data_IF_764362551622
#
_entry.id   IF_764362551622
#
_cell.length_a   1.000
_cell.length_b   1.000
_cell.length_c   1.000
_cell.angle_alpha   90.00
_cell.angle_beta   90.00
_cell.angle_gamma   90.00
#
_symmetry.space_group_name_H-M   'P 1'
#
loop_
_entity.id
_entity.type
_entity.pdbx_description
1 polymer ?
#
# COMPACT_ATOMS: atom_id res chain seq x y z
N UNK A 1 -51.49 1.93 -60.57
CA UNK A 1 -50.56 2.59 -61.14
C UNK A 1 -49.54 3.19 -60.25
N UNK A 2 -48.13 3.02 -60.48
CA UNK A 2 -46.99 3.49 -59.89
C UNK A 2 -46.90 2.65 -58.70
N UNK A 3 -45.99 1.97 -58.88
CA UNK A 3 -44.69 1.69 -59.36
C UNK A 3 -44.07 3.06 -58.88
N UNK A 4 -42.05 3.06 -58.89
CA UNK A 4 -41.23 2.05 -58.59
C UNK A 4 -39.96 2.43 -58.21
N UNK A 5 -38.94 1.96 -57.19
CA UNK A 5 -37.50 1.85 -57.02
C UNK A 5 -37.03 2.80 -57.85
N UNK A 6 -35.66 3.67 -56.78
CA UNK A 6 -34.35 3.49 -56.88
C UNK A 6 -33.44 4.44 -57.82
N UNK A 7 -32.53 4.91 -57.52
CA UNK A 7 -31.31 5.16 -57.96
C UNK A 7 -30.36 6.29 -57.19
N UNK A 8 -29.38 5.71 -56.41
CA UNK A 8 -28.14 5.40 -57.18
C UNK A 8 -26.84 6.39 -57.46
N UNK A 9 -26.09 6.58 -56.75
CA UNK A 9 -24.75 7.62 -57.23
C UNK A 9 -24.62 8.76 -57.10
N UNK A 10 -24.00 9.63 -56.56
CA UNK A 10 -22.43 10.23 -56.76
C UNK A 10 -21.46 10.41 -55.29
N UNK A 11 -20.44 11.05 -55.89
CA UNK A 11 -19.24 10.79 -56.26
C UNK A 11 -17.70 10.75 -56.25
N UNK A 12 -16.83 10.40 -56.98
CA UNK A 12 -15.41 10.18 -56.24
C UNK A 12 -14.87 11.88 -56.30
N UNK A 13 -13.78 11.98 -55.91
CA UNK A 13 -13.10 12.70 -56.26
C UNK A 13 -11.50 11.91 -56.01
N UNK A 14 -10.46 12.00 -56.42
CA UNK A 14 -9.12 11.69 -57.06
C UNK A 14 -8.57 13.22 -57.13
N UNK A 15 -7.39 13.27 -56.21
CA UNK A 15 -6.29 14.17 -56.64
C UNK A 15 -4.45 13.07 -56.31
N UNK A 16 -3.71 13.69 -56.73
CA UNK A 16 -2.65 12.84 -57.18
C UNK A 16 -1.22 12.75 -56.18
N UNK A 17 -0.64 11.95 -56.91
CA UNK A 17 1.09 11.23 -56.22
C UNK A 17 1.88 12.21 -56.32
N UNK A 18 2.97 12.41 -55.28
CA UNK A 18 4.38 12.14 -55.47
C UNK A 18 5.07 11.75 -54.21
N UNK A 19 6.06 11.24 -54.50
CA UNK A 19 6.97 11.14 -53.45
C UNK A 19 7.39 11.80 -52.61
N UNK A 20 7.84 11.77 -51.53
CA UNK A 20 9.01 11.14 -51.00
C UNK A 20 9.10 10.73 -49.88
N UNK A 21 10.12 9.20 -49.56
CA UNK A 21 10.26 8.69 -48.78
C UNK A 21 10.60 9.11 -47.07
N UNK A 22 9.90 9.99 -46.83
CA UNK A 22 10.17 10.18 -45.13
C UNK A 22 9.08 10.21 -44.27
N UNK A 23 8.69 8.71 -43.57
CA UNK A 23 7.86 8.29 -42.82
C UNK A 23 7.72 6.96 -41.84
N UNK A 24 9.39 6.67 -41.27
CA UNK A 24 9.07 5.73 -40.32
C UNK A 24 8.73 5.99 -39.20
N UNK A 25 9.10 7.05 -38.49
CA UNK A 25 9.26 7.26 -37.48
C UNK A 25 7.89 8.51 -37.02
N UNK A 26 7.67 9.12 -37.73
CA UNK A 26 6.80 10.38 -37.70
C UNK A 26 5.14 9.79 -37.67
N UNK A 27 4.97 8.41 -38.67
CA UNK A 27 3.56 7.42 -38.96
C UNK A 27 3.37 6.75 -37.65
N UNK A 28 4.10 6.23 -36.92
CA UNK A 28 4.29 5.46 -35.71
C UNK A 28 3.86 6.30 -34.79
N UNK A 29 4.33 7.60 -34.52
CA UNK A 29 4.17 8.47 -33.38
C UNK A 29 2.64 9.44 -33.40
N UNK A 30 2.43 9.60 -34.71
CA UNK A 30 0.94 9.93 -34.68
C UNK A 30 -0.06 8.50 -34.37
N UNK A 31 0.31 7.49 -35.09
CA UNK A 31 -0.61 6.46 -34.36
C UNK A 31 -0.88 6.31 -33.26
N UNK A 32 0.23 6.77 -32.61
CA UNK A 32 0.11 6.63 -31.05
C UNK A 32 -0.77 7.50 -30.46
N UNK A 33 -0.35 8.70 -30.72
CA UNK A 33 -1.15 10.06 -30.20
C UNK A 33 -2.50 9.65 -30.30
N UNK A 34 -2.84 9.52 -31.87
CA UNK A 34 -4.68 9.29 -31.95
C UNK A 34 -5.21 8.09 -31.43
N UNK A 35 -4.39 6.86 -30.86
CA UNK A 35 -5.05 6.31 -30.03
C UNK A 35 -4.73 6.42 -29.01
N UNK A 36 -4.17 7.14 -28.26
CA UNK A 36 -4.16 7.49 -26.81
C UNK A 36 -5.33 9.10 -26.51
N UNK A 37 -5.91 9.13 -27.88
CA UNK A 37 -7.29 10.22 -27.94
C UNK A 37 -8.57 9.47 -28.00
N UNK A 38 -8.37 8.19 -27.67
CA UNK A 38 -10.07 7.24 -27.90
C UNK A 38 -10.08 6.15 -26.53
N UNK A 39 -9.53 6.41 -25.62
CA UNK A 39 -9.69 5.67 -24.70
C UNK A 39 -10.99 6.10 -23.47
N UNK A 40 -11.75 5.37 -23.08
CA UNK A 40 -12.68 4.67 -22.97
C UNK A 40 -12.57 5.30 -20.96
N UNK A 41 -11.87 4.31 -20.50
CA UNK A 41 -10.75 4.40 -19.08
C UNK A 41 -9.59 4.86 -18.51
N UNK A 42 -9.18 5.25 -18.13
CA UNK A 42 -7.99 5.98 -16.87
C UNK A 42 -7.17 4.51 -16.76
N UNK A 43 -5.85 4.80 -17.06
CA UNK A 43 -4.85 3.31 -16.97
C UNK A 43 -4.60 3.46 -15.36
N UNK A 44 -4.30 2.57 -15.15
CA UNK A 44 -3.88 2.10 -13.39
C UNK A 44 -2.35 3.96 -13.35
N UNK A 45 -1.86 3.50 -14.62
CA UNK A 45 -0.85 5.16 -13.92
C UNK A 45 -1.19 6.12 -13.92
N UNK A 46 -2.40 6.81 -14.77
CA UNK A 46 -2.97 7.90 -14.55
C UNK A 46 -4.15 7.94 -12.61
N UNK A 47 -4.63 6.82 -12.90
CA UNK A 47 -4.60 6.96 -11.23
C UNK A 47 -4.14 6.72 -9.89
N UNK A 48 -2.75 6.67 -10.65
CA UNK A 48 -1.27 6.40 -9.41
C UNK A 48 -0.76 7.80 -9.04
N UNK A 49 -1.35 8.46 -10.21
CA UNK A 49 -0.17 9.68 -10.76
C UNK A 49 -0.03 10.66 -8.85
N UNK A 50 -1.62 10.82 -9.08
CA UNK A 50 -1.47 12.16 -7.78
C UNK A 50 -1.07 11.57 -6.49
N UNK A 51 -1.39 10.01 -6.03
CA UNK A 51 -0.93 9.77 -4.88
C UNK A 51 0.27 9.39 -4.61
N UNK A 52 0.79 9.50 -5.97
CA UNK A 52 2.78 9.14 -5.82
C UNK A 52 3.32 10.73 -5.79
N UNK A 53 2.67 11.88 -6.37
CA UNK A 53 2.64 13.14 -5.63
C UNK A 53 2.60 13.53 -4.44
N UNK A 54 1.70 12.99 -3.86
CA UNK A 54 1.41 13.42 -1.99
C UNK A 54 2.78 12.76 -1.52
N UNK A 55 2.85 11.40 -2.01
CA UNK A 55 3.91 10.20 -1.23
C UNK A 55 5.17 10.90 -1.14
N UNK A 56 5.75 11.84 -2.36
CA UNK A 56 6.56 12.22 -2.52
C UNK A 56 7.08 13.60 -1.48
N UNK A 57 5.80 14.54 -1.11
CA UNK A 57 6.04 15.06 -0.34
C UNK A 57 6.64 14.83 1.08
N UNK A 58 6.34 13.40 1.62
CA UNK A 58 6.73 12.79 2.67
C UNK A 58 8.11 12.21 2.62
N UNK A 59 8.73 12.27 0.99
CA UNK A 59 9.73 11.44 0.68
C UNK A 59 9.64 10.19 0.46
N UNK A 60 8.79 9.81 0.23
CA UNK A 60 8.39 8.18 -0.46
C UNK A 60 8.55 8.01 -1.96
N UNK A 61 8.76 7.15 -2.56
CA UNK A 61 8.58 7.04 -3.88
C UNK A 61 9.09 8.17 -4.70
N UNK A 62 10.47 8.78 -4.83
CA UNK A 62 10.88 10.22 -5.51
C UNK A 62 10.61 9.64 -6.71
N UNK A 63 10.33 9.12 -7.83
CA UNK A 63 10.03 8.99 -9.36
C UNK A 63 9.70 10.04 -9.94
N UNK A 64 9.88 10.64 -11.21
CA UNK A 64 9.94 11.89 -11.59
C UNK A 64 8.77 11.57 -12.82
N UNK A 65 7.86 12.57 -13.19
CA UNK A 65 7.14 12.46 -14.19
C UNK A 65 5.91 11.22 -14.05
N UNK A 66 5.70 11.52 -12.78
CA UNK A 66 4.52 10.75 -12.45
C UNK A 66 2.98 10.81 -12.70
N UNK A 67 2.57 12.30 -12.69
CA UNK A 67 1.24 13.04 -13.92
C UNK A 67 1.38 13.18 -14.97
N UNK A 68 2.47 12.71 -15.75
CA UNK A 68 2.32 12.52 -17.12
C UNK A 68 1.53 11.11 -17.37
N UNK A 69 0.67 11.59 -18.89
CA UNK A 69 -0.15 10.76 -19.42
C UNK A 69 0.67 9.46 -20.19
N UNK A 70 1.52 9.66 -20.36
CA UNK A 70 2.84 8.75 -21.57
C UNK A 70 3.93 8.08 -20.04
N UNK A 71 3.36 6.81 -19.82
CA UNK A 71 4.25 5.53 -18.56
C UNK A 71 5.95 5.97 -19.24
N UNK A 72 5.94 5.98 -20.43
CA UNK A 72 7.15 5.99 -20.87
C UNK A 72 8.21 7.52 -20.43
N UNK A 73 7.54 8.40 -19.95
CA UNK A 73 8.04 10.05 -19.63
C UNK A 73 8.45 9.43 -17.88
N UNK A 74 7.82 8.66 -16.90
CA UNK A 74 8.13 7.97 -16.06
C UNK A 74 9.87 7.47 -15.69
N UNK A 75 10.54 8.76 -15.25
CA UNK A 75 12.19 8.36 -14.86
C UNK A 75 12.72 8.26 -13.83
N UNK A 76 13.78 8.20 -13.53
CA UNK A 76 14.49 8.08 -11.85
C UNK A 76 16.27 8.73 -11.90
N UNK A 77 15.97 9.32 -11.43
CA UNK A 77 17.12 10.34 -11.40
C UNK A 77 17.99 10.57 -9.48
N UNK A 78 19.07 9.82 -9.50
CA UNK A 78 19.68 10.31 -8.38
C UNK A 78 20.02 11.59 -7.92
N UNK A 79 20.16 12.49 -8.75
CA UNK A 79 20.70 13.92 -8.37
C UNK A 79 19.05 15.01 -8.18
N UNK A 80 18.11 14.05 -8.33
CA UNK A 80 16.85 14.88 -8.03
C UNK A 80 16.89 15.09 -6.58
N UNK A 81 16.27 16.47 -6.16
CA UNK A 81 16.34 16.83 -4.95
C UNK A 81 15.38 16.11 -4.08
N UNK A 82 14.10 15.38 -4.75
CA UNK A 82 13.38 14.64 -3.94
C UNK A 82 14.08 13.42 -3.55
N UNK A 83 15.24 13.05 -4.69
CA UNK A 83 15.66 11.35 -3.98
C UNK A 83 16.60 12.09 -2.64
N UNK A 84 17.68 13.36 -2.90
CA UNK A 84 18.48 13.28 -1.69
C UNK A 84 17.60 13.73 -0.45
N UNK A 85 16.07 14.29 -0.40
CA UNK A 85 15.53 14.27 0.22
C UNK A 85 15.09 12.73 1.03
N UNK A 86 14.82 12.23 0.28
CA UNK A 86 14.72 10.67 0.64
C UNK A 86 15.70 10.07 1.19
N UNK A 87 16.93 10.25 0.53
CA UNK A 87 18.16 9.73 1.22
C UNK A 87 18.51 10.22 2.74
N UNK A 88 18.74 11.94 2.88
CA UNK A 88 18.79 12.46 4.33
C UNK A 88 17.16 11.88 5.38
N UNK A 89 16.56 11.88 4.54
CA UNK A 89 15.05 10.76 5.46
C UNK A 89 16.28 9.91 6.09
N UNK A 90 16.52 8.97 5.07
CA UNK A 90 16.84 7.13 5.41
C UNK A 90 17.91 7.14 6.42
N UNK A 91 18.97 8.22 6.50
CA UNK A 91 20.04 8.69 7.05
C UNK A 91 20.10 8.61 8.36
N UNK A 92 19.08 9.61 8.60
CA UNK A 92 18.54 10.22 9.99
C UNK A 92 17.72 8.96 10.82
N UNK A 93 16.41 8.28 9.76
CA UNK A 93 15.91 7.12 10.36
C UNK A 93 17.04 5.84 10.83
N UNK A 94 17.99 5.67 10.09
CA UNK A 94 19.08 5.27 10.71
C UNK A 94 20.26 5.04 11.73
N UNK A 95 20.33 6.32 11.44
CA UNK A 95 21.39 6.75 12.47
C UNK A 95 20.31 6.85 14.15
N UNK A 96 18.97 7.20 14.07
CA UNK A 96 17.76 7.16 15.48
C UNK A 96 18.17 5.51 16.02
N UNK A 97 17.67 4.64 14.81
CA UNK A 97 17.61 3.35 15.77
C UNK A 97 18.98 2.59 15.92
N UNK A 98 20.59 3.14 15.18
CA UNK A 98 21.47 2.88 15.61
C UNK A 98 21.62 3.19 16.93
N UNK A 99 21.55 4.44 17.84
CA UNK A 99 21.66 4.97 18.71
C UNK A 99 20.37 4.37 20.15
N UNK A 100 19.23 3.80 19.33
CA UNK A 100 18.21 3.51 20.17
C UNK A 100 18.98 2.38 21.15
N UNK A 101 19.42 1.43 19.71
CA UNK A 101 19.98 0.25 19.46
C UNK A 101 21.01 -0.05 21.03
N UNK A 102 21.75 1.10 21.07
CA UNK A 102 22.90 1.32 21.83
C UNK A 102 22.74 1.64 23.30
N UNK A 103 21.54 2.82 23.33
CA UNK A 103 21.19 3.05 24.77
C UNK A 103 20.42 1.75 25.49
N UNK A 104 19.46 0.98 24.42
CA UNK A 104 18.59 -0.28 25.32
C UNK A 104 19.75 -0.93 25.35
N UNK A 105 20.98 -1.39 24.85
CA UNK A 105 22.19 -2.34 25.50
C UNK A 105 22.48 -1.80 26.61
N UNK A 106 23.01 -0.65 26.65
CA UNK A 106 23.14 0.17 28.17
C UNK A 106 22.31 -0.17 28.91
N UNK A 107 21.12 0.26 28.72
CA UNK A 107 20.21 0.23 30.36
C UNK A 107 19.64 -0.76 30.33
N UNK A 108 19.99 -1.81 29.84
CA UNK A 108 19.25 -3.27 29.67
C UNK A 108 17.79 -3.26 28.84
N UNK A 109 17.52 -4.11 28.09
CA UNK A 109 16.16 -4.55 27.37
C UNK A 109 14.82 -4.36 28.12
N UNK A 110 14.14 -3.69 27.49
CA UNK A 110 13.10 -3.72 28.18
C UNK A 110 12.14 -3.99 26.86
N UNK A 111 10.35 -4.90 27.27
CA UNK A 111 9.80 -4.37 26.08
C UNK A 111 9.10 -3.63 25.49
N UNK A 112 9.35 -1.93 25.77
CA UNK A 112 9.14 -0.82 25.42
C UNK A 112 9.89 -0.49 24.61
N UNK A 113 11.41 -0.64 25.03
CA UNK A 113 12.78 -0.18 23.84
C UNK A 113 12.81 -1.25 22.92
N UNK A 114 12.15 -2.79 22.86
CA UNK A 114 11.97 -3.57 21.71
C UNK A 114 10.91 -2.97 20.89
N UNK A 115 9.67 -2.63 21.18
CA UNK A 115 8.46 -1.75 20.60
C UNK A 115 9.20 -0.73 19.77
N UNK A 116 9.86 0.52 20.36
CA UNK A 116 10.41 1.47 19.74
C UNK A 116 11.23 1.35 18.57
N UNK A 117 12.42 0.29 18.60
CA UNK A 117 13.36 0.01 17.62
C UNK A 117 12.90 -0.57 16.71
N UNK A 118 11.81 -1.64 16.69
CA UNK A 118 10.89 -2.23 15.52
C UNK A 118 10.13 -1.42 15.04
N UNK A 119 9.66 -0.27 15.92
CA UNK A 119 8.78 0.94 15.45
C UNK A 119 9.87 1.60 14.53
N UNK A 120 10.83 2.02 14.56
CA UNK A 120 11.90 2.89 13.37
C UNK A 120 12.45 1.93 12.53
N UNK A 121 12.98 0.37 13.13
CA UNK A 121 13.89 -0.04 12.03
C UNK A 121 12.38 -0.35 11.19
N UNK A 122 11.85 -0.69 10.98
CA UNK A 122 10.56 -1.33 9.87
C UNK A 122 9.99 0.71 9.57
N UNK A 123 10.40 1.45 10.11
CA UNK A 123 10.28 2.96 9.16
C UNK A 123 11.35 2.66 8.33
N UNK A 124 12.69 2.45 8.41
CA UNK A 124 13.91 2.84 7.43
C UNK A 124 13.61 1.46 6.65
N UNK A 125 13.25 0.55 7.12
CA UNK A 125 13.19 -0.49 5.82
C UNK A 125 11.80 -0.35 5.14
N UNK A 126 10.93 0.00 5.26
CA UNK A 126 10.07 0.50 4.18
C UNK A 126 10.56 1.60 3.48
N UNK A 127 11.60 2.83 4.12
CA UNK A 127 11.54 4.04 3.27
C UNK A 127 13.14 3.19 2.27
N UNK A 128 13.54 2.25 3.06
CA UNK A 128 14.60 2.02 1.92
C UNK A 128 13.97 1.34 0.59
N UNK A 129 12.62 0.18 0.95
CA UNK A 129 12.35 -0.47 -0.02
C UNK A 129 11.85 0.92 -1.09
N UNK A 130 10.85 1.42 -1.07
CA UNK A 130 10.20 2.43 -1.35
C UNK A 130 11.16 3.57 -2.06
N UNK A 131 12.18 3.51 -1.65
CA UNK A 131 13.67 4.43 -2.91
C UNK A 131 13.85 3.25 -3.73
N UNK A 132 14.31 1.73 -3.54
CA UNK A 132 14.64 0.63 -4.25
C UNK A 132 13.75 0.65 -5.46
N UNK A 133 12.35 0.82 -5.05
CA UNK A 133 10.88 0.61 -6.03
C UNK A 133 10.90 1.94 -6.88
N UNK A 134 11.14 3.15 -6.21
CA UNK A 134 11.34 4.22 -7.17
C UNK A 134 12.41 3.87 -8.59
N UNK A 135 13.54 3.35 -8.00
CA UNK A 135 14.40 2.91 -9.52
C UNK A 135 13.79 2.08 -10.26
N UNK A 136 12.77 1.40 -9.93
CA UNK A 136 12.30 0.06 -10.77
C UNK A 136 10.83 0.92 -11.30
N UNK A 137 10.35 1.95 -10.67
CA UNK A 137 8.77 2.26 -10.55
C UNK A 137 8.58 2.45 -12.23
N UNK A 138 9.20 2.93 -13.31
CA UNK A 138 9.16 2.77 -14.97
C UNK A 138 9.39 1.66 -15.43
N UNK A 139 9.78 0.77 -15.10
CA UNK A 139 9.44 -0.75 -15.60
C UNK A 139 8.51 -0.75 -15.33
N UNK A 140 7.81 -0.90 -13.42
CA UNK A 140 6.78 -1.32 -13.50
C UNK A 140 5.24 -0.85 -14.38
N UNK A 141 5.75 0.20 -14.12
CA UNK A 141 4.22 1.48 -14.90
C UNK A 141 4.22 1.02 -16.46
N UNK A 142 5.21 0.80 -17.12
CA UNK A 142 5.23 0.22 -18.53
C UNK A 142 4.86 -0.95 -18.83
N UNK A 143 5.17 -2.24 -18.07
CA UNK A 143 4.90 -3.51 -17.88
C UNK A 143 3.52 -3.36 -17.61
N UNK A 144 2.72 -3.03 -16.17
CA UNK A 144 1.62 -2.63 -16.10
C UNK A 144 0.91 -2.53 -17.73
N UNK A 145 1.12 -0.84 -17.73
CA UNK A 145 0.28 -0.16 -18.89
C UNK A 145 0.42 -1.48 -20.64
N UNK A 146 1.30 -1.96 -21.06
CA UNK A 146 1.26 -3.02 -22.15
C UNK A 146 0.52 -4.00 -21.67
N UNK A 147 0.24 -4.68 -20.26
CA UNK A 147 -1.08 -5.88 -20.24
C UNK A 147 -2.69 -5.52 -19.71
N UNK A 148 -2.60 -3.80 -19.65
CA UNK A 148 -3.62 -3.55 -19.09
C UNK A 148 -4.63 -3.51 -20.25
N UNK A 149 -4.02 -2.32 -21.60
CA UNK A 149 -4.36 -2.03 -22.96
C UNK A 149 -5.44 -2.57 -22.98
N UNK A 150 -5.80 -3.50 -23.25
CA UNK A 150 -7.11 -4.35 -24.04
C UNK A 150 -7.95 -4.01 -23.09
N UNK A 151 -8.32 -3.93 -21.94
CA UNK A 151 -9.38 -3.18 -20.73
C UNK A 151 -9.71 -1.86 -20.89
N UNK A 152 -8.70 -1.07 -21.58
CA UNK A 152 -8.62 0.33 -21.49
C UNK A 152 -10.24 0.79 -22.68
N UNK A 153 -10.79 -0.22 -22.99
CA UNK A 153 -11.74 -0.14 -24.53
C UNK A 153 -12.01 -1.12 -24.42
N UNK A 154 -13.59 -0.66 -24.98
CA UNK A 154 -13.99 -1.87 -26.00
C UNK A 154 -13.65 -3.41 -26.29
N UNK A 155 -14.21 -4.46 -26.06
CA UNK A 155 -15.83 -4.60 -25.54
C UNK A 155 -15.39 -4.78 -23.56
N UNK A 156 -14.68 -4.37 -22.84
CA UNK A 156 -14.78 -4.93 -21.77
C UNK A 156 -15.33 -3.73 -21.19
N UNK A 157 -16.41 -3.51 -20.12
CA UNK A 157 -17.23 -2.80 -19.59
C UNK A 157 -16.62 -2.30 -18.06
N UNK A 158 -16.60 -1.31 -17.32
CA UNK A 158 -16.18 -0.81 -16.27
C UNK A 158 -17.66 -1.81 -15.00
N UNK A 159 -17.13 -1.86 -13.72
CA UNK A 159 -17.98 -1.61 -12.89
C UNK A 159 -18.74 -0.37 -12.62
N UNK A 160 -20.12 -0.57 -11.46
CA UNK A 160 -20.77 0.91 -11.25
C UNK A 160 -19.94 2.35 -11.19
N UNK A 161 -18.58 2.17 -10.52
CA UNK A 161 -17.57 3.22 -9.83
C UNK A 161 -16.27 2.84 -10.76
N UNK A 162 -16.14 3.50 -11.50
CA UNK A 162 -14.66 3.62 -12.28
C UNK A 162 -13.63 3.35 -10.95
N UNK A 163 -12.68 3.03 -11.39
CA UNK A 163 -11.48 2.54 -10.63
C UNK A 163 -11.06 3.58 -9.64
N UNK A 164 -10.45 5.25 -10.36
CA UNK A 164 -10.05 6.04 -10.17
C UNK A 164 -10.95 6.61 -8.57
N UNK A 165 -12.11 6.73 -9.34
CA UNK A 165 -13.21 6.72 -8.23
C UNK A 165 -13.16 5.93 -6.50
N UNK A 166 -13.13 4.64 -6.82
CA UNK A 166 -12.40 4.14 -5.39
C UNK A 166 -10.85 3.72 -4.98
N UNK A 167 -10.47 4.24 -5.66
CA UNK A 167 -8.90 4.49 -5.44
C UNK A 167 -8.97 5.75 -4.62
N UNK A 168 -9.40 7.19 -4.86
CA UNK A 168 -9.48 8.14 -4.22
C UNK A 168 -10.22 8.69 -3.05
N UNK A 169 -11.51 8.10 -3.04
CA UNK A 169 -12.30 7.88 -1.78
C UNK A 169 -11.46 7.05 -0.44
N UNK A 170 -10.62 5.71 -1.20
CA UNK A 170 -10.04 5.10 -0.45
C UNK A 170 -9.08 5.68 0.37
N UNK A 171 -8.00 6.67 -0.56
CA UNK A 171 -7.03 7.42 -0.29
C UNK A 171 -7.52 8.59 0.74
N UNK A 172 -8.86 9.40 0.36
CA UNK A 172 -9.27 9.78 1.76
C UNK A 172 -9.68 9.56 2.46
N UNK A 173 -9.77 8.63 2.29
CA UNK A 173 -10.58 7.54 4.04
C UNK A 173 -8.80 7.18 4.74
N UNK A 174 -7.76 6.76 4.06
CA UNK A 174 -6.30 6.81 4.70
C UNK A 174 -5.66 7.96 5.08
N UNK A 175 -6.09 9.01 4.53
CA UNK A 175 -5.67 10.15 4.72
C UNK A 175 -6.18 10.89 6.34
N UNK A 176 -7.36 11.01 6.28
CA UNK A 176 -8.21 10.88 7.47
C UNK A 176 -7.70 10.13 9.12
N UNK A 177 -7.54 8.46 8.28
CA UNK A 177 -7.29 8.01 9.31
C UNK A 177 -5.56 8.32 9.68
N UNK A 178 -4.64 8.52 8.76
CA UNK A 178 -3.39 8.87 9.30
C UNK A 178 -3.54 10.37 10.04
N UNK A 179 -4.49 10.80 9.66
CA UNK A 179 -4.73 12.49 10.69
C UNK A 179 -4.75 12.10 11.66
N UNK A 180 -6.07 11.26 12.25
CA UNK A 180 -6.51 11.23 13.60
C UNK A 180 -5.64 10.31 13.89
N UNK A 181 -5.23 9.27 13.67
CA UNK A 181 -3.75 8.21 14.48
C UNK A 181 -2.43 9.63 15.04
N UNK A 182 -2.70 10.37 14.36
CA UNK A 182 -0.88 11.27 14.41
C UNK A 182 -1.55 12.30 15.37
N UNK A 183 -2.55 12.99 15.27
CA UNK A 183 -2.95 13.78 16.22
C UNK A 183 -3.26 13.29 17.55
N UNK A 184 -4.07 11.84 17.55
CA UNK A 184 -4.32 11.15 19.10
C UNK A 184 -2.98 10.97 19.49
N UNK A 185 -2.21 10.21 18.90
CA UNK A 185 -0.76 10.06 19.29
C UNK A 185 0.05 11.03 19.80
N UNK A 186 0.08 12.24 19.16
CA UNK A 186 0.67 13.40 19.85
C UNK A 186 0.00 13.97 20.66
N UNK A 187 -1.16 13.91 20.76
CA UNK A 187 -2.17 14.12 22.15
C UNK A 187 -1.94 13.50 22.88
N UNK A 188 -2.02 12.21 23.46
CA UNK A 188 -1.43 11.58 24.18
C UNK A 188 -0.35 11.61 24.75
N UNK A 189 0.88 11.76 23.97
CA UNK A 189 1.86 12.36 24.61
C UNK A 189 2.21 13.37 24.93
N UNK A 190 1.32 14.52 24.70
CA UNK A 190 1.24 15.55 25.44
C UNK A 190 0.19 15.75 26.59
N UNK A 191 -0.74 14.90 26.87
CA UNK A 191 -1.01 14.77 28.03
C UNK A 191 -0.54 13.78 29.11
N UNK A 192 0.37 12.95 28.32
CA UNK A 192 1.18 12.05 29.66
C UNK A 192 2.53 13.09 30.08
N UNK A 193 2.84 14.11 28.99
CA UNK A 193 4.02 15.07 29.54
C UNK A 193 3.34 15.89 30.38
N UNK A 194 2.76 16.31 30.28
CA UNK A 194 2.15 17.26 30.95
C UNK A 194 1.87 16.80 32.71
N UNK A 195 0.90 15.73 32.70
CA UNK A 195 0.53 14.79 33.60
C UNK A 195 1.52 14.71 34.84
N UNK A 196 2.75 13.83 33.87
CA UNK A 196 4.04 13.60 34.90
C UNK A 196 4.69 15.14 35.59
N UNK A 197 5.00 15.64 34.94
CA UNK A 197 5.16 17.42 35.29
C UNK A 197 4.47 17.36 36.56
N UNK A 198 3.10 17.81 36.43
CA UNK A 198 2.32 18.03 37.59
C UNK A 198 2.33 16.54 39.04
N UNK A 199 2.31 15.58 38.51
CA UNK A 199 2.07 14.48 39.49
C UNK A 199 3.20 14.39 40.27
N UNK A 200 4.66 14.89 39.57
CA UNK A 200 5.83 14.91 40.17
C UNK A 200 6.53 16.12 40.88
N UNK A 201 5.55 16.89 41.09
CA UNK A 201 5.90 18.45 40.98
C UNK A 201 7.47 19.04 40.74
N UNK A 202 7.66 19.21 39.19
CA UNK A 202 8.80 19.20 38.73
C UNK A 202 8.65 20.59 38.05
N UNK A 203 9.48 21.76 38.30
CA UNK A 203 9.25 22.97 38.25
C UNK A 203 10.70 23.58 37.13
N UNK A 204 11.62 22.24 37.29
CA UNK A 204 12.57 22.84 37.71
C UNK A 204 13.21 22.75 35.60
N UNK A 205 12.20 22.11 34.92
CA UNK A 205 12.58 21.99 33.37
C UNK A 205 11.00 21.89 33.09
N UNK A 206 11.84 22.20 31.32
CA UNK A 206 10.14 23.37 30.68
C UNK A 206 9.89 21.59 30.15
N UNK A 207 8.33 22.42 30.03
CA UNK A 207 7.57 21.28 29.25
C UNK A 207 7.93 21.15 28.07
N UNK A 208 9.06 21.45 26.79
CA UNK A 208 8.84 20.94 25.86
C UNK A 208 11.08 19.84 26.00
N UNK A 209 11.74 20.09 26.83
CA UNK A 209 12.63 19.62 27.21
C UNK A 209 12.36 18.15 27.99
N UNK A 210 10.85 18.26 28.81
CA UNK A 210 10.94 16.71 29.33
C UNK A 210 10.31 16.09 28.27
N UNK A 211 9.29 16.91 27.51
CA UNK A 211 8.64 16.08 26.54
C UNK A 211 9.83 15.49 25.55
N UNK A 212 10.88 16.23 25.28
CA UNK A 212 11.85 15.74 24.36
C UNK A 212 13.00 14.62 24.48
N UNK A 213 13.30 14.36 26.26
CA UNK A 213 13.74 13.88 27.04
C UNK A 213 12.70 12.57 26.94
N UNK A 214 11.66 12.71 27.05
CA UNK A 214 10.89 11.39 27.49
C UNK A 214 10.68 10.52 25.71
N UNK A 215 10.30 11.18 24.60
CA UNK A 215 10.31 10.47 23.59
C UNK A 215 11.58 10.48 22.96
N UNK A 216 12.55 10.85 23.18
CA UNK A 216 13.84 10.35 22.95
C UNK A 216 15.41 10.24 23.66
N UNK A 217 15.30 9.29 24.58
CA UNK A 217 16.06 9.89 25.65
C UNK A 217 17.34 8.98 25.10
N UNK A 218 17.65 8.05 23.85
CA UNK A 218 18.78 7.90 23.44
C UNK A 218 19.56 9.37 22.49
N UNK A 219 18.83 10.56 22.60
CA UNK A 219 19.66 11.65 22.07
C UNK A 219 20.22 12.63 23.33
N UNK A 220 19.70 12.59 24.49
CA UNK A 220 19.70 13.21 25.38
C UNK A 220 21.61 13.59 25.78
N UNK A 221 22.08 12.48 25.56
CA UNK A 221 23.69 12.22 25.60
C UNK A 221 24.15 12.48 25.27
N UNK A 222 23.66 12.93 23.56
CA UNK A 222 24.46 13.56 22.23
C UNK A 222 24.25 14.86 22.10
N UNK A 223 23.08 15.47 22.47
CA UNK A 223 22.76 16.34 21.86
C UNK A 223 22.46 17.71 22.94
N UNK A 224 22.58 18.54 23.46
CA UNK A 224 22.09 19.38 24.33
C UNK A 224 20.96 20.43 23.80
N UNK A 225 20.03 20.29 24.64
CA UNK A 225 18.86 20.62 24.49
C UNK A 225 18.75 22.02 24.12
N UNK A 226 18.08 22.47 22.82
CA UNK A 226 17.86 23.59 22.12
C UNK A 226 16.40 23.61 21.74
N UNK A 227 15.76 24.32 22.15
CA UNK A 227 13.82 24.55 21.70
C UNK A 227 14.05 24.50 20.75
N UNK A 228 14.84 24.71 18.87
CA UNK A 228 14.44 24.89 17.32
C UNK A 228 14.69 23.61 17.20
N UNK A 229 15.28 22.00 18.01
CA UNK A 229 15.33 21.24 17.56
C UNK A 229 14.49 20.44 17.75
N UNK A 230 13.59 20.28 18.17
CA UNK A 230 11.66 20.37 18.24
C UNK A 230 11.07 20.03 17.35
N UNK A 231 11.30 21.10 16.32
CA UNK A 231 10.12 20.65 14.77
C UNK A 231 11.16 19.92 13.80
N UNK A 232 12.32 19.68 13.91
CA UNK A 232 12.84 19.02 13.01
C UNK A 232 13.01 17.24 13.58
N UNK A 233 12.46 16.94 14.61
CA UNK A 233 12.26 15.74 15.59
C UNK A 233 10.53 15.70 15.32
N UNK A 234 9.81 16.53 15.58
CA UNK A 234 8.58 16.95 14.88
C UNK A 234 8.32 15.79 14.18
N UNK A 235 8.93 16.63 12.68
CA UNK A 235 8.98 16.52 11.29
C UNK A 235 9.44 15.05 11.08
N UNK A 236 10.88 14.54 11.66
CA UNK A 236 10.99 13.16 11.03
C UNK A 236 9.63 12.09 11.61
N UNK A 237 9.22 12.35 12.93
CA UNK A 237 8.30 11.19 13.35
C UNK A 237 7.20 11.40 12.70
N UNK A 238 6.80 12.55 11.68
CA UNK A 238 5.61 12.70 10.67
C UNK A 238 5.62 11.63 9.71
N UNK A 239 6.88 11.70 8.88
CA UNK A 239 7.31 11.23 7.89
C UNK A 239 7.27 9.74 8.04
N UNK A 240 7.52 9.01 9.52
CA UNK A 240 7.49 7.73 9.85
C UNK A 240 6.30 7.10 9.69
N UNK A 241 5.30 8.05 10.73
CA UNK A 241 3.52 7.61 10.79
C UNK A 241 3.25 8.00 9.29
N UNK A 242 3.50 8.78 8.30
CA UNK A 242 3.02 8.88 7.15
C UNK A 242 3.36 7.77 6.24
N UNK A 243 4.99 6.92 5.99
CA UNK A 243 4.81 5.79 5.68
C UNK A 243 4.40 4.87 6.06
N UNK A 244 3.81 4.57 6.97
CA UNK A 244 3.40 3.66 7.65
C UNK A 244 1.61 3.46 6.91
N UNK A 245 0.83 4.58 7.36
CA UNK A 245 -0.63 4.61 6.95
C UNK A 245 0.27 4.54 4.91
N UNK A 246 0.55 5.11 4.10
CA UNK A 246 0.93 4.77 2.84
C UNK A 246 1.56 3.70 2.32
N UNK A 247 2.07 2.99 3.02
CA UNK A 247 2.34 1.46 2.31
C UNK A 247 1.24 0.57 2.17
N UNK A 248 -0.01 1.07 3.31
CA UNK A 248 -0.92 -0.39 2.70
C UNK A 248 -1.89 0.69 2.07
N UNK A 249 -2.31 1.76 2.00
CA UNK A 249 -2.78 2.47 0.98
C UNK A 249 -2.01 1.88 -0.56
N UNK A 250 -0.75 2.03 -0.48
CA UNK A 250 -0.01 1.92 -2.25
C UNK A 250 -0.66 0.13 -2.17
N UNK A 251 -0.27 -0.86 -1.28
CA UNK A 251 -0.68 -2.06 -1.51
C UNK A 251 -1.99 -2.25 -1.88
N UNK A 252 -3.11 -1.37 -1.30
CA UNK A 252 -4.17 -1.72 -1.60
C UNK A 252 -4.80 -1.15 -3.06
N UNK A 253 -4.21 -0.36 -3.21
CA UNK A 253 -4.41 0.52 -4.71
C UNK A 253 -4.16 -0.24 -5.93
N UNK A 254 -2.72 -0.94 -5.32
CA UNK A 254 -2.12 -1.82 -6.38
C UNK A 254 -3.18 -2.91 -6.36
N UNK A 255 -3.82 -3.90 -5.54
CA UNK A 255 -4.10 -4.50 -5.38
C UNK A 255 -5.88 -4.58 -5.58
N UNK A 256 -6.17 -3.32 -5.65
CA UNK A 256 -7.50 -2.81 -6.65
C UNK A 256 -7.39 -2.52 -8.19
N UNK A 257 -6.38 -2.23 -8.48
CA UNK A 257 -5.72 -2.06 -9.91
C UNK A 257 -5.85 -3.69 -10.34
N UNK A 258 -5.31 -4.53 -9.69
CA UNK A 258 -5.28 -6.22 -10.52
C UNK A 258 -6.90 -6.64 -10.18
N UNK A 259 -7.63 -6.96 -9.14
CA UNK A 259 -9.06 -6.91 -9.19
C UNK A 259 -10.16 -6.69 -9.89
N UNK A 260 -9.40 -4.83 -10.24
CA UNK A 260 -10.48 -4.28 -11.07
C UNK A 260 -10.47 -5.27 -12.57
N UNK A 261 -9.29 -5.27 -12.83
CA UNK A 261 -8.88 -6.08 -14.64
C UNK A 261 -9.61 -7.62 -13.98
N UNK A 262 -9.35 -8.29 -13.31
CA UNK A 262 -9.87 -9.70 -13.04
C UNK A 262 -11.47 -9.23 -13.41
N UNK A 263 -11.84 -8.42 -12.24
CA UNK A 263 -13.33 -8.65 -12.27
C UNK A 263 -13.55 -8.13 -13.74
N UNK A 264 -13.32 -7.19 -14.59
CA UNK A 264 -13.95 -6.95 -16.05
C UNK A 264 -13.60 -8.37 -17.11
N UNK A 265 -12.31 -8.54 -16.89
CA UNK A 265 -12.56 -10.29 -17.26
C UNK A 265 -13.85 -11.36 -17.24
N UNK A 266 -13.71 -11.33 -15.78
CA UNK A 266 -15.03 -12.25 -15.06
C UNK A 266 -16.33 -11.63 -15.80
N UNK A 267 -16.66 -10.68 -15.85
CA UNK A 267 -17.81 -10.02 -16.75
C UNK A 267 -18.20 -10.07 -17.79
N UNK A 268 -17.09 -10.20 -18.82
CA UNK A 268 -17.36 -10.40 -20.50
C UNK A 268 -17.32 -12.08 -20.29
N UNK A 269 -16.48 -12.90 -19.54
CA UNK A 269 -16.70 -14.13 -19.15
C UNK A 269 -18.49 -14.60 -19.25
N UNK A 270 -19.40 -14.11 -17.77
CA UNK A 270 -20.32 -14.51 -17.48
C UNK A 270 -21.58 -14.20 -18.80
N UNK A 271 -20.97 -12.79 -19.19
CA UNK A 271 -21.93 -12.58 -20.78
C UNK A 271 -21.97 -13.49 -21.84
N UNK A 272 -20.40 -14.03 -21.87
CA UNK A 272 -20.08 -15.08 -23.03
C UNK A 272 -20.72 -16.08 -22.91
N UNK A 273 -20.74 -16.97 -21.88
CA UNK A 273 -20.93 -17.93 -21.13
C UNK A 273 -22.13 -18.53 -21.51
N UNK A 274 -23.84 -17.23 -21.44
CA UNK A 274 -25.01 -17.67 -21.83
C UNK A 274 -25.03 -17.30 -23.44
N UNK A 275 -24.40 -16.93 -24.28
CA UNK A 275 -24.24 -17.07 -25.61
C UNK A 275 -23.14 -17.81 -26.34
N UNK A 276 -23.43 -18.90 -27.55
CA UNK A 276 -22.63 -19.33 -28.27
C UNK A 276 -21.75 -18.75 -28.95
N UNK A 277 -20.60 -18.89 -28.17
CA UNK A 277 -18.96 -17.52 -29.08
C UNK A 277 -18.34 -18.48 -29.58
N UNK A 278 -17.53 -17.91 -30.11
CA UNK A 278 -16.35 -18.27 -31.60
C UNK A 278 -15.52 -18.92 -30.54
N UNK A 279 -14.60 -19.44 -31.42
CA UNK A 279 -13.30 -19.82 -30.90
C UNK A 279 -12.03 -18.72 -30.30
N UNK A 280 -12.26 -18.23 -31.60
CA UNK A 280 -11.76 -16.67 -31.51
C UNK A 280 -11.47 -15.79 -30.33
N UNK A 281 -13.12 -15.79 -29.90
CA UNK A 281 -13.11 -15.46 -28.58
C UNK A 281 -12.36 -15.67 -26.94
N UNK A 282 -12.33 -17.73 -26.81
CA UNK A 282 -12.24 -18.12 -26.23
C UNK A 282 -10.77 -17.90 -25.87
N UNK A 283 -9.90 -17.83 -27.16
CA UNK A 283 -8.44 -17.45 -27.38
C UNK A 283 -8.01 -16.07 -27.03
N UNK A 284 -9.24 -15.07 -27.37
CA UNK A 284 -8.36 -13.91 -26.89
C UNK A 284 -8.58 -13.96 -24.92
N UNK A 285 -9.79 -14.77 -24.51
CA UNK A 285 -9.92 -14.40 -23.27
C UNK A 285 -8.74 -15.52 -22.71
N UNK A 286 -8.30 -16.46 -22.99
CA UNK A 286 -7.45 -17.38 -22.67
C UNK A 286 -5.87 -16.28 -22.11
N UNK A 287 -5.70 -15.57 -23.65
CA UNK A 287 -4.22 -14.50 -23.95
C UNK A 287 -4.92 -13.41 -23.04
N UNK A 288 -5.54 -12.84 -22.74
CA UNK A 288 -5.98 -12.03 -21.70
C UNK A 288 -5.73 -12.52 -20.50
N UNK A 289 -6.61 -13.70 -19.78
CA UNK A 289 -6.15 -14.15 -18.83
C UNK A 289 -4.61 -14.05 -18.03
N UNK A 290 -3.67 -15.40 -18.88
CA UNK A 290 -2.58 -15.02 -19.11
C UNK A 290 -1.85 -13.89 -18.76
N UNK A 291 -2.14 -12.49 -19.43
CA UNK A 291 -1.59 -11.44 -19.44
C UNK A 291 -1.35 -11.06 -18.15
N UNK A 292 -3.09 -11.09 -17.61
CA UNK A 292 -3.37 -10.62 -15.82
C UNK A 292 -2.22 -11.18 -14.89
N UNK A 293 -1.99 -12.76 -15.09
CA UNK A 293 -1.31 -13.60 -14.46
C UNK A 293 -0.04 -13.26 -14.35
N UNK A 294 0.40 -13.17 -15.41
CA UNK A 294 1.76 -12.36 -16.11
C UNK A 294 2.12 -11.01 -15.37
N UNK A 295 1.17 -10.39 -15.00
CA UNK A 295 1.19 -8.83 -14.74
C UNK A 295 0.93 -9.16 -12.69
N UNK A 296 0.50 -9.89 -12.33
CA UNK A 296 0.34 -10.19 -11.02
C UNK A 296 1.47 -10.49 -10.55
N UNK A 297 1.95 -11.87 -11.63
CA UNK A 297 3.58 -12.46 -10.81
C UNK A 297 4.66 -11.42 -11.01
N UNK A 298 4.71 -10.65 -12.02
CA UNK A 298 5.45 -9.66 -12.42
C UNK A 298 5.87 -8.54 -11.17
N UNK A 299 4.36 -8.00 -10.89
CA UNK A 299 4.25 -6.93 -9.63
C UNK A 299 4.50 -7.58 -8.32
N UNK A 300 4.09 -9.02 -7.98
CA UNK A 300 4.74 -9.40 -6.80
C UNK A 300 5.75 -9.27 -6.31
N UNK A 301 6.89 -9.75 -7.15
CA UNK A 301 8.43 -10.10 -7.39
C UNK A 301 8.51 -8.36 -7.06
N UNK A 302 8.27 -7.73 -7.60
CA UNK A 302 8.60 -6.26 -7.18
C UNK A 302 8.24 -5.34 -5.82
N UNK A 303 7.11 -5.92 -5.15
CA UNK A 303 6.54 -5.63 -3.87
C UNK A 303 6.64 -6.74 -2.83
N UNK A 304 7.17 -7.79 -3.27
CA UNK A 304 6.74 -9.26 -1.94
C UNK A 304 7.94 -8.36 -0.95
N UNK A 305 8.88 -8.28 -0.93
CA UNK A 305 9.72 -7.10 0.37
C UNK A 305 8.79 -6.23 0.95
N UNK A 306 7.93 -5.86 0.12
CA UNK A 306 7.24 -4.37 1.16
C UNK A 306 6.01 -5.09 1.99
N UNK A 307 5.36 -6.09 1.17
CA UNK A 307 3.82 -6.74 1.60
C UNK A 307 4.77 -7.11 2.80
N UNK A 308 6.33 -7.84 3.20
CA UNK A 308 6.37 -9.00 4.01
C UNK A 308 7.15 -8.12 5.06
N UNK A 309 7.44 -7.02 4.90
CA UNK A 309 7.94 -6.01 5.77
C UNK A 309 6.58 -5.37 6.42
N UNK A 310 5.59 -4.80 5.42
CA UNK A 310 4.37 -4.14 6.41
C UNK A 310 3.43 -5.67 7.04
N UNK A 311 3.82 -6.82 6.78
CA UNK A 311 2.57 -7.82 7.26
C UNK A 311 3.58 -7.84 9.08
N UNK A 312 5.03 -8.68 8.66
CA UNK A 312 5.61 -8.33 9.93
C UNK A 312 5.39 -7.91 10.78
N UNK A 313 5.34 -6.18 10.72
CA UNK A 313 5.03 -4.98 11.08
C UNK A 313 3.97 -5.01 12.02
N UNK A 314 2.59 -5.13 10.77
CA UNK A 314 1.23 -5.36 11.82
C UNK A 314 1.24 -6.31 12.93
N UNK A 315 1.95 -7.87 12.31
CA UNK A 315 1.61 -9.67 13.38
C UNK A 315 2.40 -8.40 15.10
N UNK A 316 3.74 -7.85 14.89
CA UNK A 316 4.08 -7.96 15.76
C UNK A 316 3.35 -6.64 16.59
N UNK A 317 2.84 -5.98 16.02
CA UNK A 317 2.14 -4.13 16.69
C UNK A 317 0.99 -5.10 17.47
N UNK A 318 0.15 -5.79 16.41
CA UNK A 318 -0.81 -6.14 17.21
C UNK A 318 -1.05 -6.96 18.03
N UNK A 319 -0.04 -8.36 18.09
CA UNK A 319 0.34 -9.10 19.17
C UNK A 319 1.01 -8.19 20.88
N UNK A 320 1.60 -7.37 20.53
CA UNK A 320 2.06 -6.09 21.48
C UNK A 320 0.90 -5.40 22.19
N UNK A 321 -0.12 -5.17 20.92
CA UNK A 321 -1.10 -4.49 22.06
C UNK A 321 -2.40 -5.13 22.24
N UNK A 322 -2.13 -6.51 21.96
CA UNK A 322 -3.14 -7.19 22.36
C UNK A 322 -2.92 -7.81 24.10
N UNK A 323 -1.28 -7.82 23.79
CA UNK A 323 -0.87 -8.01 25.11
C UNK A 323 -1.17 -6.60 26.26
N UNK A 324 -0.81 -5.93 25.95
CA UNK A 324 -0.59 -4.46 26.75
C UNK A 324 -1.89 -4.79 26.51
N UNK A 325 -3.06 -4.97 26.34
CA UNK A 325 -4.85 -4.67 26.40
C UNK A 325 -5.28 -5.64 27.88
N UNK A 326 -5.05 -6.42 27.45
CA UNK A 326 -4.91 -7.71 29.03
C UNK A 326 -4.29 -7.20 30.33
N UNK A 327 -2.93 -6.85 30.15
CA UNK A 327 -2.14 -6.05 31.16
C UNK A 327 -2.81 -4.69 31.67
N UNK A 328 -3.48 -3.93 30.32
CA UNK A 328 -4.45 -2.23 30.82
C UNK A 328 -5.01 -1.92 32.17
N UNK A 329 -5.57 -2.84 33.24
CA UNK A 329 -5.88 -2.60 34.26
C UNK A 329 -6.04 -1.59 34.67
N UNK A 330 -4.92 -1.79 35.29
CA UNK A 330 -3.70 -0.56 36.63
C UNK A 330 -3.90 0.58 35.43
N UNK A 331 -4.01 1.55 34.47
CA UNK A 331 -3.30 2.94 34.37
C UNK A 331 -5.14 3.41 35.01
N UNK A 332 -4.77 4.88 35.68
CA UNK A 332 -5.88 5.36 36.13
C UNK A 332 -6.62 6.63 35.65
N UNK A 333 -6.78 6.47 34.20
CA UNK A 333 -7.40 7.53 33.72
C UNK A 333 -8.31 7.24 32.32
N UNK A 334 -9.51 7.38 32.41
CA UNK A 334 -10.38 6.68 31.34
C UNK A 334 -10.13 7.21 29.90
N UNK A 335 -9.11 8.17 29.81
CA UNK A 335 -9.28 8.81 28.98
C UNK A 335 -8.01 7.74 28.27
N UNK A 336 -7.06 7.62 28.75
CA UNK A 336 -6.01 6.71 28.53
C UNK A 336 -6.64 5.08 27.59
N UNK A 337 -7.53 4.69 28.62
CA UNK A 337 -8.46 3.26 28.42
C UNK A 337 -8.83 3.85 26.63
N UNK A 338 -9.84 4.83 26.87
CA UNK A 338 -10.45 5.32 25.07
C UNK A 338 -9.69 5.33 24.24
N UNK A 339 -8.06 5.49 24.58
CA UNK A 339 -7.25 6.23 23.43
C UNK A 339 -6.64 4.70 22.93
N UNK A 340 -6.35 4.12 24.11
CA UNK A 340 -5.93 2.30 23.85
C UNK A 340 -6.82 1.83 22.77
N UNK A 341 -7.87 1.47 23.10
CA UNK A 341 -8.80 0.71 22.84
C UNK A 341 -8.95 0.82 21.29
N UNK A 342 -9.65 2.42 21.20
CA UNK A 342 -9.67 3.20 19.73
C UNK A 342 -8.33 3.06 18.93
N UNK A 343 -7.03 3.09 19.46
CA UNK A 343 -6.12 2.42 18.35
C UNK A 343 -6.17 1.29 18.19
N UNK A 344 -5.80 0.13 18.96
CA UNK A 344 -5.99 -1.07 18.93
C UNK A 344 -7.11 -1.92 17.87
N UNK A 345 -8.24 -1.01 18.10
CA UNK A 345 -9.58 -1.60 16.57
C UNK A 345 -8.81 -1.02 15.79
N UNK A 346 -8.82 0.55 15.38
CA UNK A 346 -8.11 0.61 14.12
C UNK A 346 -6.92 0.34 13.46
N UNK A 347 -6.14 -0.13 13.97
CA UNK A 347 -5.05 -0.81 13.66
C UNK A 347 -5.25 -2.10 12.90
N UNK A 348 -6.14 -2.91 14.00
CA UNK A 348 -7.02 -4.29 13.45
C UNK A 348 -7.68 -3.96 12.29
N UNK A 349 -8.42 -3.29 12.19
CA UNK A 349 -9.27 -2.57 10.87
C UNK A 349 -8.92 -2.29 10.07
N UNK A 350 -7.56 -1.30 9.65
CA UNK A 350 -6.61 -1.20 9.03
C UNK A 350 -6.12 -2.33 8.10
N UNK A 351 -5.51 -3.23 8.79
CA UNK A 351 -4.87 -4.32 8.69
C UNK A 351 -6.03 -5.23 8.03
N UNK A 352 -6.99 -5.69 8.73
CA UNK A 352 -8.30 -6.61 7.82
C UNK A 352 -8.80 -5.68 6.42
N UNK A 353 -8.65 -4.06 6.04
CA UNK A 353 -8.97 -4.13 5.09
C UNK A 353 -7.29 -3.80 3.78
N UNK A 354 -7.07 -4.11 4.20
CA UNK A 354 -5.60 -4.32 3.92
C UNK A 354 -5.89 -5.72 3.06
N UNK A 355 -5.19 -6.73 3.76
CA UNK A 355 -5.49 -8.15 3.94
C UNK A 355 -6.75 -8.26 2.68
N UNK A 356 -8.16 -7.76 3.02
CA UNK A 356 -9.24 -8.54 2.75
C UNK A 356 -9.33 -7.94 0.78
N UNK A 357 -8.80 -6.67 0.87
CA UNK A 357 -8.90 -6.41 -0.64
C UNK A 357 -7.44 -7.21 -1.36
N UNK A 358 -6.24 -7.16 -0.41
CA UNK A 358 -5.62 -8.07 -1.27
C UNK A 358 -6.14 -9.67 -1.43
N UNK A 359 -6.77 -10.57 -0.95
CA UNK A 359 -7.24 -11.38 -1.26
C UNK A 359 -8.56 -11.01 -1.72
N UNK A 360 -8.85 -10.34 -2.59
CA UNK A 360 -9.66 -10.68 -3.43
C UNK A 360 -9.27 -10.70 -4.31
N UNK A 361 -8.20 -10.07 -4.99
CA UNK A 361 -7.49 -10.61 -6.65
C UNK A 361 -7.62 -12.21 -6.93
N UNK A 362 -7.29 -12.95 -5.27
CA UNK A 362 -7.45 -14.65 -5.49
C UNK A 362 -8.92 -15.08 -6.16
N UNK A 363 -9.69 -14.51 -5.49
CA UNK A 363 -11.31 -14.34 -5.72
C UNK A 363 -11.57 -14.01 -6.75
N UNK A 364 -11.23 -12.91 -7.58
CA UNK A 364 -11.48 -12.88 -8.80
C UNK A 364 -10.90 -13.33 -9.72
N UNK A 365 -9.60 -13.71 -9.65
CA UNK A 365 -8.96 -15.22 -10.01
C UNK A 365 -9.26 -16.05 -10.18
N UNK A 366 -10.27 -16.58 -9.64
CA UNK A 366 -10.80 -18.11 -9.65
C UNK A 366 -12.18 -17.91 -10.03
N UNK A 367 -13.10 -16.96 -9.85
CA UNK A 367 -14.30 -16.47 -10.12
C UNK A 367 -14.42 -17.34 -11.96
N UNK A 368 -13.97 -16.90 -12.64
CA UNK A 368 -13.84 -17.79 -14.10
C UNK A 368 -14.10 -19.16 -13.87
N UNK A 369 -13.64 -19.82 -13.05
CA UNK A 369 -13.70 -21.25 -13.50
C UNK A 369 -15.10 -21.71 -13.13
N UNK A 370 -15.96 -21.07 -12.12
CA UNK A 370 -17.44 -21.75 -11.88
C UNK A 370 -18.27 -21.42 -13.63
N UNK A 371 -17.77 -20.06 -13.87
CA UNK A 371 -18.32 -19.93 -15.38
C UNK A 371 -18.15 -21.16 -16.19
N UNK A 372 -17.25 -21.32 -16.26
CA UNK A 372 -16.19 -22.30 -17.66
C UNK A 372 -16.82 -23.22 -17.25
N UNK A 373 -17.08 -23.57 -16.41
CA UNK A 373 -17.47 -25.18 -15.67
C UNK A 373 -18.79 -25.44 -16.36
N UNK A 374 -19.80 -24.50 -15.79
CA UNK A 374 -21.37 -24.29 -16.09
C UNK A 374 -21.28 -24.19 -17.59
N UNK A 375 -20.11 -23.91 -18.67
CA UNK A 375 -20.68 -23.63 -19.58
C UNK A 375 -20.81 -24.90 -20.79
N UNK A 376 -22.00 -25.04 -21.66
CA UNK A 376 -22.73 -25.85 -22.59
C UNK A 376 -20.91 -27.11 -23.04
N UNK A 377 -21.15 -28.18 -23.43
CA UNK A 377 -20.35 -29.26 -23.85
C UNK A 377 -20.08 -28.62 -24.92
N UNK A 378 -20.79 -28.56 -26.05
CA UNK A 378 -20.37 -27.64 -27.21
C UNK A 378 -19.45 -26.08 -27.25
N UNK A 379 -19.65 -25.95 -26.36
CA UNK A 379 -18.65 -25.02 -26.27
C UNK A 379 -17.20 -25.17 -25.85
N UNK A 380 -16.89 -26.78 -25.42
CA UNK A 380 -15.75 -26.97 -24.66
C UNK A 380 -14.89 -26.94 -25.80
N UNK A 381 -13.45 -26.24 -26.61
CA UNK A 381 -13.02 -26.50 -27.02
C UNK A 381 -11.26 -26.66 -26.42
N UNK A 382 -10.34 -26.81 -26.32
CA UNK A 382 -8.56 -26.87 -26.30
C UNK A 382 -8.03 -25.59 -25.36
N UNK A 383 -8.84 -24.96 -25.73
CA UNK A 383 -8.81 -23.70 -25.44
C UNK A 383 -9.56 -23.30 -23.96
N UNK A 384 -10.85 -23.55 -23.67
CA UNK A 384 -11.24 -23.46 -22.58
C UNK A 384 -10.97 -24.67 -21.58
N UNK A 385 -10.31 -25.99 -21.96
CA UNK A 385 -9.86 -27.09 -21.18
C UNK A 385 -8.14 -26.35 -20.77
N UNK A 386 -7.22 -25.46 -21.54
CA UNK A 386 -6.43 -25.09 -21.16
C UNK A 386 -6.64 -23.57 -19.79
N UNK A 387 -7.81 -22.89 -20.07
CA UNK A 387 -7.76 -22.00 -19.45
C UNK A 387 -8.39 -22.48 -18.04
N UNK A 388 -8.81 -23.58 -18.21
CA UNK A 388 -9.72 -24.55 -16.81
C UNK A 388 -8.38 -24.73 -15.96
N UNK A 389 -7.54 -25.49 -16.45
CA UNK A 389 -6.03 -26.18 -15.93
C UNK A 389 -5.65 -24.84 -15.59
N UNK A 390 -5.24 -23.56 -16.33
CA UNK A 390 -4.24 -23.13 -15.66
C UNK A 390 -5.28 -21.97 -14.43
N UNK A 391 -6.61 -21.83 -14.24
CA UNK A 391 -7.36 -21.43 -12.97
C UNK A 391 -7.11 -22.56 -12.11
N UNK A 392 -7.54 -23.72 -12.43
CA UNK A 392 -7.15 -24.47 -11.26
C UNK A 392 -5.91 -25.25 -10.25
N UNK A 393 -4.66 -24.91 -11.19
CA UNK A 393 -3.21 -25.76 -10.90
C UNK A 393 -2.41 -23.78 -10.12
N UNK A 394 -3.14 -23.19 -10.95
CA UNK A 394 -1.86 -22.05 -10.76
C UNK A 394 -2.02 -20.79 -9.64
N UNK A 395 -1.15 -20.91 -8.64
CA UNK A 395 -1.05 -19.70 -7.52
C UNK A 395 -0.95 -18.54 -7.89
N UNK A 396 -2.56 -17.65 -8.18
CA UNK A 396 -2.96 -16.61 -8.45
C UNK A 396 -3.12 -15.84 -7.36
N UNK A 397 -2.29 -15.19 -6.50
CA UNK A 397 -2.23 -14.04 -5.41
C UNK A 397 -1.02 -13.55 -4.88
N UNK A 398 -1.25 -12.30 -4.33
CA UNK A 398 -0.03 -11.52 -4.36
C UNK A 398 0.60 -12.35 -2.58
N UNK A 399 2.00 -12.40 -2.79
CA UNK A 399 3.13 -13.10 -1.60
C UNK A 399 4.06 -12.73 -1.07
N UNK A 400 4.03 -12.86 0.79
CA UNK A 400 5.12 -11.80 1.08
C UNK A 400 6.84 -12.53 0.40
N UNK A 401 7.17 -12.50 -0.21
CA UNK A 401 8.33 -12.88 -1.09
C UNK A 401 8.17 -14.60 -1.09
N UNK A 402 7.11 -15.44 -0.99
CA UNK A 402 6.63 -16.74 -1.20
C UNK A 402 6.69 -17.43 -0.36
N UNK A 403 7.07 -16.88 1.17
CA UNK A 403 6.63 -16.98 2.58
C UNK A 403 5.17 -17.23 2.28
N UNK A 404 4.21 -16.94 2.26
CA UNK A 404 3.20 -17.18 2.42
C UNK A 404 1.76 -16.43 1.43
N UNK A 405 0.60 -17.33 1.17
CA UNK A 405 -0.08 -16.13 -0.25
C UNK A 405 -1.40 -15.47 0.91
N UNK A 406 -1.50 -14.29 0.30
CA UNK A 406 -2.64 -13.80 0.85
C UNK A 406 -3.81 -13.96 0.27
N UNK A 407 -4.58 -14.79 1.27
CA UNK A 407 -5.93 -15.64 0.67
C UNK A 407 -6.61 -15.34 1.87
N UNK A 408 -7.95 -15.55 1.93
CA UNK A 408 -9.07 -15.11 3.34
C UNK A 408 -8.63 -16.18 4.22
N UNK A 409 -8.14 -17.63 3.79
CA UNK A 409 -7.62 -18.60 5.24
C UNK A 409 -6.32 -17.84 6.14
N UNK A 410 -5.83 -17.13 5.40
CA UNK A 410 -4.63 -16.48 5.86
C UNK A 410 -4.87 -15.58 7.08
N UNK A 411 -5.96 -14.73 6.57
CA UNK A 411 -6.49 -13.85 7.58
C UNK A 411 -7.08 -14.70 8.74
N UNK A 412 -8.05 -15.46 9.01
CA UNK A 412 -8.19 -16.47 9.52
C UNK A 412 -7.44 -16.94 10.63
N UNK A 413 -6.18 -17.64 9.95
CA UNK A 413 -5.20 -18.40 10.83
C UNK A 413 -4.25 -17.22 11.29
N UNK A 414 -3.60 -15.86 10.89
CA UNK A 414 -3.77 -14.94 11.66
C UNK A 414 -4.37 -14.63 12.78
N UNK A 415 -5.34 -14.54 12.70
CA UNK A 415 -6.37 -14.04 13.72
C UNK A 415 -6.42 -15.31 14.86
N UNK A 416 -6.22 -16.01 14.42
CA UNK A 416 -6.71 -17.34 15.44
C UNK A 416 -5.27 -17.78 15.84
N UNK A 417 -4.04 -17.67 15.44
CA UNK A 417 -2.98 -17.44 16.09
C UNK A 417 -2.55 -16.39 16.98
N UNK A 418 -3.00 -15.18 17.21
CA UNK A 418 -2.71 -14.30 17.90
C UNK A 418 -3.43 -14.72 19.41
N UNK A 419 -4.60 -14.73 18.58
CA UNK A 419 -6.03 -15.15 20.01
C UNK A 419 -5.44 -16.38 20.72
N UNK A 420 -4.54 -17.19 20.47
CA UNK A 420 -4.25 -18.39 20.62
C UNK A 420 -3.21 -18.02 21.38
N UNK A 421 -1.99 -17.26 21.49
CA UNK A 421 -0.56 -16.97 21.94
C UNK A 421 -1.50 -16.24 23.09
N UNK A 422 -2.68 -15.16 22.84
CA UNK A 422 -2.43 -14.17 23.77
C UNK A 422 -3.09 -14.86 25.22
N UNK A 423 -4.07 -15.79 24.86
CA UNK A 423 -4.98 -16.58 25.87
C UNK A 423 -3.85 -17.43 26.96
N UNK A 424 -2.99 -18.49 25.99
CA UNK A 424 -1.44 -18.78 26.69
C UNK A 424 -0.91 -17.98 27.45
N UNK A 425 -0.79 -16.71 27.35
CA UNK A 425 0.22 -15.59 27.90
C UNK A 425 -0.80 -15.27 29.26
N UNK A 426 -1.91 -14.73 29.11
CA UNK A 426 -3.15 -14.70 30.13
C UNK A 426 -2.72 -15.64 31.16
N UNK A 427 -2.77 -17.23 30.77
CA UNK A 427 -2.64 -18.07 31.74
C UNK A 427 -1.27 -17.80 32.21
N UNK A 428 -0.45 -17.47 32.02
CA UNK A 428 1.01 -17.55 32.79
C UNK A 428 1.29 -15.88 33.34
N UNK A 429 0.56 -14.62 32.93
CA UNK A 429 1.00 -13.66 33.08
C UNK A 429 0.81 -13.48 34.80
N UNK A 430 2.05 -13.10 35.52
CA UNK A 430 1.80 -11.97 37.28
C UNK A 430 1.49 -10.66 36.50
N UNK A 431 1.13 -9.77 37.39
CA UNK A 431 0.75 -8.35 37.87
C UNK A 431 1.91 -7.97 38.09
N UNK A 432 2.20 -6.92 37.08
CA UNK A 432 3.51 -5.52 37.19
C UNK A 432 3.00 -4.30 38.29
N UNK A 433 4.16 -4.28 38.54
CA UNK A 433 3.89 -2.57 39.44
C UNK A 433 4.27 -1.79 38.63
N UNK A 434 3.16 -0.93 39.20
CA UNK A 434 3.14 0.63 38.04
C UNK A 434 4.33 1.89 39.42
N UNK A 435 4.84 1.06 40.34
CA UNK A 435 5.95 1.93 40.84
C UNK A 435 6.83 3.01 40.46
N UNK A 436 7.02 2.96 38.86
CA UNK A 436 8.36 3.65 38.43
C UNK A 436 8.22 4.83 37.49
N UNK A 437 7.02 5.89 37.55
CA UNK A 437 6.82 7.19 37.32
C UNK A 437 7.61 8.18 37.81
N UNK A 438 8.34 8.40 38.84
CA UNK A 438 8.99 9.29 39.25
C UNK A 438 10.07 8.83 39.52
N UNK A 439 10.34 7.73 39.07
CA UNK A 439 12.24 7.86 39.81
C UNK A 439 13.02 8.14 38.66
N UNK A 440 12.72 8.48 37.40
CA UNK A 440 14.09 9.66 36.91
C UNK A 440 13.82 10.65 37.14
N UNK A 441 13.04 11.13 38.01
CA UNK A 441 13.45 12.73 38.67
C UNK A 441 14.65 12.45 39.95
N UNK A 442 14.11 11.14 40.54
CA UNK A 442 14.99 11.10 41.50
C UNK A 442 16.61 11.48 41.43
N UNK A 443 16.88 10.52 40.39
CA UNK A 443 18.36 10.68 39.88
C UNK A 443 18.91 12.21 39.31
N UNK A 444 18.03 12.76 39.11
CA UNK A 444 17.96 14.03 38.26
C UNK A 444 18.42 15.30 39.78
N UNK A 445 17.97 14.91 40.97
CA UNK A 445 18.28 15.93 42.37
C UNK A 445 19.95 15.58 42.85
N UNK A 446 20.24 14.20 42.42
CA UNK A 446 21.94 13.80 43.19
C UNK A 446 23.06 14.20 42.00
N UNK A 447 22.55 14.68 41.05
CA UNK A 447 23.88 15.49 40.35
C UNK A 447 23.78 16.84 40.16
#
# INVERSE_FOLDING_TARGET
MLASDANKWAMRVKFPYNGDKVNGMEGRNVFKFKEQQKRKFSSFHEVMGPILTVSQLFGYLPSCGVLERNCNNVYFKWTSIRVIYTILFLCLGTFEVILMIIKAVQDGISLTDVEVIMFYGFAVARAYTFLYLATKWKEIVVFWYDKERPFLNEPYTMSRFNLSIKVYLIGFVFFIFYLTEHLTFIGVELHDNNYQLTYCNVTSISFLNNYMRRERPHLIDILPYHWWIFPFFQWTITLMAFGWNFVDYFIISISLGLSTRFNQLNRRLIHATSNQMSRKFWLDIRVHYTNLVDLLHFIDRKIALLILISMLQKLFLIATKVFEAIRYADRPFLINHIYFYFYLFFMVFRTLMMLSTCSNIHIEAQKPLISIRNAPVRCWGDDIKRLSDLISFENISLTGCGFFLITRQLILTMTGTIVTFELVLLDRGTRGDNSTWCSYFENMTLS
#
